data_IF_097615253655
#
_entry.id   IF_097615253655
#
_cell.length_a   1.000
_cell.length_b   1.000
_cell.length_c   1.000
_cell.angle_alpha   90.00
_cell.angle_beta   90.00
_cell.angle_gamma   90.00
#
_symmetry.space_group_name_H-M   'P 1'
#
loop_
_entity.id
_entity.type
_entity.pdbx_description
1 polymer ?
#
# COMPACT_ATOMS: atom_id res chain seq x y z
N UNK A 1 -2.91 -13.31 -28.40
CA UNK A 1 -2.63 -12.73 -27.71
C UNK A 1 -3.88 -11.90 -26.94
N UNK A 2 -4.73 -12.74 -25.91
CA UNK A 2 -5.85 -11.93 -25.44
C UNK A 2 -5.44 -10.76 -25.06
N UNK A 3 -6.09 -9.86 -25.93
CA UNK A 3 -6.47 -8.59 -24.95
C UNK A 3 -6.40 -8.12 -23.65
N UNK A 4 -5.73 -8.44 -22.36
CA UNK A 4 -6.16 -8.13 -21.20
C UNK A 4 -7.10 -7.28 -20.79
N UNK A 5 -7.77 -7.35 -20.05
CA UNK A 5 -8.91 -6.47 -19.47
C UNK A 5 -8.40 -5.04 -19.79
N UNK A 6 -8.89 -3.49 -19.85
CA UNK A 6 -8.39 -2.64 -20.29
C UNK A 6 -8.20 -2.33 -18.58
N UNK A 7 -6.78 -1.42 -18.11
CA UNK A 7 -6.69 -0.55 -17.12
C UNK A 7 -7.88 -0.04 -16.29
N UNK A 8 -8.59 0.44 -17.12
CA UNK A 8 -9.95 1.18 -15.70
C UNK A 8 -10.77 0.23 -15.75
N UNK A 9 -11.03 -1.07 -16.63
CA UNK A 9 -12.45 -1.96 -16.11
C UNK A 9 -11.37 -2.68 -14.45
N UNK A 10 -10.14 -3.21 -14.59
CA UNK A 10 -9.32 -3.45 -13.44
C UNK A 10 -9.86 -2.78 -12.61
N UNK A 11 -9.34 -1.46 -12.11
CA UNK A 11 -9.54 -0.56 -11.40
C UNK A 11 -11.07 -0.59 -10.77
N UNK A 12 -11.58 -0.54 -11.93
CA UNK A 12 -13.17 -0.81 -11.28
C UNK A 12 -14.06 -1.94 -11.04
N UNK A 13 -13.58 -3.07 -10.94
CA UNK A 13 -13.52 -4.18 -10.52
C UNK A 13 -13.15 -4.63 -9.02
N UNK A 14 -11.70 -3.90 -9.02
CA UNK A 14 -11.07 -3.72 -7.65
C UNK A 14 -11.62 -2.88 -6.46
N UNK A 15 -11.88 -1.67 -7.24
CA UNK A 15 -12.79 -0.78 -6.46
C UNK A 15 -14.29 -1.93 -5.28
N UNK A 16 -15.16 -2.58 -6.77
CA UNK A 16 -16.03 -3.13 -6.40
C UNK A 16 -15.64 -4.25 -5.08
N UNK A 17 -14.72 -5.12 -5.25
CA UNK A 17 -14.17 -6.27 -4.30
C UNK A 17 -13.99 -5.57 -3.22
N UNK A 18 -12.85 -4.39 -3.35
CA UNK A 18 -12.78 -3.42 -2.06
C UNK A 18 -14.25 -3.50 -1.20
N UNK A 19 -15.03 -2.61 -1.40
CA UNK A 19 -16.56 -2.48 -1.14
C UNK A 19 -17.01 -3.78 -1.03
N UNK A 20 -17.33 -4.33 -1.29
CA UNK A 20 -17.67 -5.86 -1.27
C UNK A 20 -17.22 -6.16 0.37
N UNK A 21 -16.16 -6.38 0.73
CA UNK A 21 -15.17 -7.13 1.51
C UNK A 21 -14.22 -5.73 2.39
N UNK A 22 -15.05 -4.50 2.37
CA UNK A 22 -14.32 -3.20 2.99
C UNK A 22 -13.59 -3.40 4.51
N UNK A 23 -14.71 -3.95 5.33
CA UNK A 23 -14.57 -4.06 6.97
C UNK A 23 -13.00 -5.52 7.19
N UNK A 24 -13.22 -6.47 6.27
CA UNK A 24 -12.22 -7.87 6.48
C UNK A 24 -10.20 -6.86 6.06
N UNK A 25 -11.02 -6.10 4.79
CA UNK A 25 -9.66 -5.54 4.02
C UNK A 25 -8.83 -4.46 4.77
N UNK A 26 -10.16 -3.15 5.64
CA UNK A 26 -8.93 -2.30 6.06
C UNK A 26 -8.70 -2.96 7.35
N UNK A 27 -9.68 -3.98 7.88
CA UNK A 27 -8.72 -4.50 9.51
C UNK A 27 -7.40 -4.59 9.23
N UNK A 28 -7.25 -5.80 7.82
CA UNK A 28 -6.34 -6.17 7.87
C UNK A 28 -5.30 -4.85 6.90
N UNK A 29 -5.55 -4.25 6.31
CA UNK A 29 -4.70 -3.19 6.52
C UNK A 29 -4.49 -2.42 7.40
N UNK A 30 -4.99 -1.84 8.78
CA UNK A 30 -4.42 -1.68 10.11
C UNK A 30 -3.53 -2.44 10.73
N UNK A 31 -3.77 -3.91 10.82
CA UNK A 31 -2.86 -4.73 11.51
C UNK A 31 -1.81 -4.53 10.65
N UNK A 32 -1.50 -4.63 9.17
CA UNK A 32 -0.06 -4.60 8.25
C UNK A 32 0.29 -3.23 8.98
N UNK A 33 -0.16 -2.00 9.23
CA UNK A 33 0.47 -0.96 9.23
C UNK A 33 0.74 -0.73 10.52
N UNK A 34 -0.31 -0.92 11.57
CA UNK A 34 0.58 -0.80 13.41
C UNK A 34 1.70 -1.36 13.44
N UNK A 35 1.62 -2.42 12.90
CA UNK A 35 2.74 -3.80 13.06
C UNK A 35 4.23 -3.04 12.64
N UNK A 36 3.94 -2.17 11.30
CA UNK A 36 4.65 -1.44 10.21
C UNK A 36 5.50 -0.12 10.74
N UNK A 37 4.31 0.37 11.66
CA UNK A 37 4.92 1.42 12.74
C UNK A 37 5.71 1.71 13.57
N UNK A 38 5.98 0.57 14.41
CA UNK A 38 6.98 0.12 15.62
C UNK A 38 8.44 0.13 15.16
N UNK A 39 8.65 -0.51 13.90
CA UNK A 39 10.43 -0.39 13.56
C UNK A 39 10.56 0.85 12.72
N UNK A 40 9.12 1.25 12.42
CA UNK A 40 9.58 3.08 11.51
C UNK A 40 9.91 4.02 12.70
N UNK A 41 9.22 4.25 13.49
CA UNK A 41 9.42 4.80 14.57
C UNK A 41 10.97 4.65 14.83
N UNK A 42 11.14 3.17 15.65
CA UNK A 42 12.27 3.15 15.99
C UNK A 42 13.73 3.17 15.07
N UNK A 43 13.29 2.98 13.80
CA UNK A 43 14.59 3.23 12.50
C UNK A 43 14.85 4.83 12.71
N UNK A 44 13.84 5.35 12.46
CA UNK A 44 13.60 7.05 12.70
C UNK A 44 14.67 7.48 13.86
N UNK A 45 14.49 6.93 15.04
CA UNK A 45 15.12 7.55 16.05
C UNK A 45 16.64 7.25 16.05
N UNK A 46 17.10 5.88 15.65
CA UNK A 46 18.28 5.47 15.73
C UNK A 46 18.89 6.20 14.41
N UNK A 47 18.70 6.83 13.36
CA UNK A 47 19.32 7.88 12.36
C UNK A 47 19.40 9.40 12.60
N UNK A 48 19.13 9.75 14.27
CA UNK A 48 19.06 10.48 14.42
C UNK A 48 20.42 11.45 14.84
N UNK A 49 21.02 10.46 15.35
CA UNK A 49 21.87 11.11 15.86
C UNK A 49 23.34 10.70 15.21
N UNK A 50 23.39 10.16 14.06
CA UNK A 50 24.22 9.92 13.31
C UNK A 50 23.90 9.79 11.91
N UNK A 51 24.25 10.88 10.99
CA UNK A 51 23.82 11.50 9.59
C UNK A 51 24.28 10.91 8.73
N UNK A 52 25.02 9.81 8.68
CA UNK A 52 25.79 9.10 7.68
C UNK A 52 24.36 8.53 6.78
N UNK A 53 24.78 8.85 5.32
CA UNK A 53 24.07 8.86 4.22
C UNK A 53 24.30 7.19 4.13
N UNK A 54 24.96 6.57 4.49
CA UNK A 54 24.43 4.50 4.58
C UNK A 54 23.63 4.59 5.75
N UNK A 55 23.70 5.09 7.11
CA UNK A 55 22.32 5.08 7.36
C UNK A 55 21.19 4.90 7.10
N UNK A 56 20.92 6.43 6.76
CA UNK A 56 19.69 6.71 6.13
C UNK A 56 19.10 6.11 5.07
N UNK A 57 20.03 5.38 3.79
CA UNK A 57 19.62 4.86 2.95
C UNK A 57 19.48 3.22 3.59
N UNK A 58 20.07 2.68 4.45
CA UNK A 58 19.33 1.75 5.18
C UNK A 58 18.05 1.55 5.92
N UNK A 59 18.14 2.71 6.41
CA UNK A 59 16.88 2.75 7.18
C UNK A 59 15.74 2.87 6.25
N UNK A 60 15.91 3.22 4.72
CA UNK A 60 15.24 3.87 3.76
C UNK A 60 14.79 2.42 3.17
N UNK A 61 15.52 1.55 2.93
CA UNK A 61 15.46 0.16 2.36
C UNK A 61 14.56 -0.52 3.46
N UNK A 62 14.91 -0.70 4.11
CA UNK A 62 13.85 -1.05 5.82
C UNK A 62 12.68 -1.10 5.64
N UNK A 63 12.53 0.38 5.59
CA UNK A 63 11.27 0.58 5.34
C UNK A 63 10.40 0.37 4.28
N UNK A 64 10.99 0.13 2.84
CA UNK A 64 10.47 -0.50 1.64
C UNK A 64 10.01 -1.48 1.72
N UNK A 65 11.31 -2.07 2.29
CA UNK A 65 10.87 -3.52 2.66
C UNK A 65 10.00 -4.02 3.71
N UNK A 66 10.10 -3.39 4.65
CA UNK A 66 8.32 -3.43 5.87
C UNK A 66 7.35 -3.33 5.19
N UNK A 67 7.29 -2.29 4.16
CA UNK A 67 6.49 -2.06 3.41
C UNK A 67 5.90 -2.63 2.07
N UNK A 68 6.87 -3.14 1.93
CA UNK A 68 6.19 -4.09 0.99
C UNK A 68 5.62 -5.60 1.23
N UNK A 69 6.18 -6.42 2.55
CA UNK A 69 5.90 -7.37 3.27
C UNK A 69 4.06 -7.06 3.53
N UNK A 70 4.03 -5.80 4.19
CA UNK A 70 2.65 -5.35 4.56
C UNK A 70 2.02 -5.39 3.43
N UNK A 71 1.92 -4.50 2.25
CA UNK A 71 1.20 -4.57 0.92
C UNK A 71 1.25 -6.37 0.41
N UNK A 72 2.33 -6.83 0.50
CA UNK A 72 1.86 -8.30 0.19
C UNK A 72 1.57 -9.15 0.66
N UNK A 73 1.22 -8.98 2.52
CA UNK A 73 0.32 -9.52 3.56
C UNK A 73 -1.05 -9.53 3.25
N UNK A 74 -1.21 -8.44 2.77
CA UNK A 74 -2.51 -7.47 3.02
C UNK A 74 -3.38 -8.02 1.41
N UNK A 75 -2.28 -8.29 0.65
CA UNK A 75 -3.15 -8.76 -0.78
C UNK A 75 -3.48 -10.32 -0.43
N UNK A 76 -2.36 -11.37 0.06
CA UNK A 76 -2.80 -12.41 0.41
C UNK A 76 -4.23 -12.62 1.05
N UNK A 77 -4.49 -12.21 2.11
CA UNK A 77 -5.83 -11.38 2.97
C UNK A 77 -6.82 -11.39 1.86
N UNK A 78 -6.83 -9.94 0.95
CA UNK A 78 -7.84 -9.77 -0.41
C UNK A 78 -8.02 -10.96 -0.80
N UNK A 79 -6.90 -11.36 -1.39
CA UNK A 79 -7.12 -12.59 -2.18
C UNK A 79 -7.97 -14.12 -1.65
N UNK A 80 -7.74 -14.25 -0.46
CA UNK A 80 -8.63 -15.56 0.29
C UNK A 80 -10.50 -14.67 0.50
N UNK A 81 -10.34 -13.80 0.76
CA UNK A 81 -11.93 -12.97 0.77
C UNK A 81 -12.01 -12.92 -0.60
N UNK A 82 -11.60 -12.33 -1.85
CA UNK A 82 -12.01 -12.45 -3.20
C UNK A 82 -12.33 -14.28 -3.53
N UNK A 83 -11.54 -15.31 -3.18
CA UNK A 83 -11.87 -16.12 -3.19
C UNK A 83 -13.13 -16.79 -2.31
N UNK A 84 -13.96 -16.40 -2.25
CA UNK A 84 -15.62 -16.34 -1.41
C UNK A 84 -15.31 -16.85 -0.47
N UNK A 85 -13.86 -17.16 0.64
CA UNK A 85 -13.97 -17.71 1.90
C UNK A 85 -13.80 -16.39 2.62
N UNK A 86 -13.72 -16.72 4.53
CA UNK A 86 -13.38 -15.68 5.42
C UNK A 86 -11.79 -15.38 5.03
N UNK A 87 -11.57 -14.26 6.45
CA UNK A 87 -10.22 -13.51 5.96
C UNK A 87 -9.45 -14.74 6.75
N UNK A 88 -8.48 -15.19 5.66
CA UNK A 88 -7.30 -16.36 6.09
C UNK A 88 -5.87 -15.30 6.14
N UNK A 89 -5.53 -15.17 7.61
CA UNK A 89 -4.23 -14.79 8.09
C UNK A 89 -2.99 -15.69 7.60
N UNK A 90 -3.13 -17.14 7.71
CA UNK A 90 -2.55 -18.19 7.50
C UNK A 90 -1.55 -18.16 5.95
N UNK A 91 -0.65 -18.29 5.95
CA UNK A 91 -0.05 -18.27 4.11
C UNK A 91 -0.05 -17.26 3.72
N UNK A 92 -0.84 -15.75 4.13
CA UNK A 92 -1.13 -14.75 3.40
C UNK A 92 -0.15 -14.42 2.74
N UNK A 93 1.03 -13.94 3.37
CA UNK A 93 2.40 -13.45 2.58
C UNK A 93 2.67 -14.22 1.24
N UNK A 94 2.68 -15.77 1.40
CA UNK A 94 3.01 -16.53 0.42
C UNK A 94 2.25 -16.37 -0.86
N UNK A 95 0.83 -16.57 -0.44
CA UNK A 95 -0.28 -15.88 -1.81
C UNK A 95 -0.36 -14.87 -2.00
N UNK A 96 0.30 -13.69 -1.51
CA UNK A 96 0.02 -12.36 -1.94
C UNK A 96 1.40 -12.16 -2.43
N UNK A 97 2.46 -12.83 -2.30
CA UNK A 97 3.33 -12.26 -3.17
C UNK A 97 3.57 -13.81 -4.98
N UNK A 98 2.98 -14.87 -4.84
CA UNK A 98 2.04 -15.63 -5.48
C UNK A 98 1.87 -14.67 -6.83
N UNK A 99 0.40 -13.63 -6.31
CA UNK A 99 -0.51 -13.39 -6.81
C UNK A 99 -0.01 -11.68 -7.08
N UNK A 100 1.14 -11.23 -6.35
CA UNK A 100 1.38 -9.98 -7.20
C UNK A 100 2.46 -10.13 -8.49
N UNK A 101 3.38 -11.39 -8.40
CA UNK A 101 4.42 -11.91 -9.38
C UNK A 101 3.56 -12.17 -10.77
N UNK A 102 2.38 -12.76 -10.58
CA UNK A 102 1.09 -13.16 -11.39
C UNK A 102 0.78 -12.02 -12.00
N UNK A 103 0.08 -11.08 -11.19
CA UNK A 103 -0.77 -9.37 -11.19
C UNK A 103 0.61 -8.65 -12.39
N UNK A 104 1.84 -8.76 -12.07
CA UNK A 104 2.72 -8.11 -12.52
C UNK A 104 3.15 -8.89 -14.06
N UNK A 105 3.07 -9.79 -14.36
CA UNK A 105 3.34 -10.67 -15.36
C UNK A 105 2.08 -10.99 -16.43
N UNK A 106 0.96 -10.54 -16.16
CA UNK A 106 -0.12 -10.80 -16.72
C UNK A 106 -1.33 -8.96 -17.00
N UNK A 107 -0.78 -8.11 -16.09
CA UNK A 107 -1.65 -6.83 -16.43
C UNK A 107 -0.46 -5.82 -16.18
N UNK A 108 0.60 -5.73 -16.01
CA UNK A 108 2.06 -4.82 -15.49
C UNK A 108 1.08 -3.39 -15.69
N UNK A 109 0.69 -2.77 -16.71
CA UNK A 109 0.11 -1.79 -17.07
C UNK A 109 -1.42 -1.82 -16.03
N UNK A 110 -2.09 -2.40 -15.50
CA UNK A 110 -3.23 -2.46 -14.34
C UNK A 110 -2.57 -1.98 -12.91
N UNK A 111 -1.32 -2.81 -12.85
CA UNK A 111 -0.62 -2.56 -11.84
C UNK A 111 0.02 -1.29 -11.79
N UNK A 112 0.91 -0.33 -12.96
CA UNK A 112 1.08 0.30 -12.83
C UNK A 112 0.08 1.68 -12.66
N UNK A 113 -1.02 1.65 -12.88
CA UNK A 113 -2.05 2.19 -12.86
C UNK A 113 -2.23 2.45 -11.01
N UNK A 114 -3.11 1.24 -11.28
CA UNK A 114 -3.19 1.46 -9.57
C UNK A 114 -2.22 1.70 -8.51
N UNK A 115 -0.87 1.30 -8.90
CA UNK A 115 0.18 2.47 -8.14
C UNK A 115 -0.01 3.88 -8.14
N UNK A 116 0.17 4.13 -9.30
CA UNK A 116 -0.03 5.78 -9.63
C UNK A 116 -1.44 6.60 -8.92
N UNK A 117 -2.40 5.33 -9.14
CA UNK A 117 -3.68 6.11 -8.23
C UNK A 117 -3.76 5.85 -6.65
N UNK A 118 -2.95 4.80 -5.97
CA UNK A 118 -3.02 4.92 -5.09
C UNK A 118 -1.97 5.69 -4.12
N UNK A 119 -0.52 5.74 -5.19
CA UNK A 119 0.07 6.99 -5.18
C UNK A 119 -0.39 8.76 -4.67
N UNK A 120 -1.24 8.84 -5.71
CA UNK A 120 -1.82 10.40 -5.83
C UNK A 120 -2.74 10.15 -4.64
N UNK A 121 -3.54 9.38 -4.43
CA UNK A 121 -4.29 9.02 -2.90
C UNK A 121 -3.64 9.47 -1.40
N UNK A 122 -2.38 8.77 -1.37
CA UNK A 122 -1.47 8.76 -0.53
C UNK A 122 -0.81 10.35 -0.53
N UNK A 123 -0.10 10.94 -1.59
CA UNK A 123 0.01 12.07 -1.43
C UNK A 123 -0.87 12.83 -0.90
N UNK A 124 -2.18 13.35 -1.76
CA UNK A 124 -3.15 13.98 -1.22
C UNK A 124 -3.54 14.32 0.35
N UNK A 125 -3.39 12.83 1.14
CA UNK A 125 -3.52 12.55 2.45
C UNK A 125 -1.92 13.58 3.33
N UNK A 126 -0.96 13.01 2.63
CA UNK A 126 0.12 13.34 3.56
C UNK A 126 0.71 14.74 3.32
N UNK A 127 0.60 15.04 2.02
CA UNK A 127 1.10 16.54 1.69
C UNK A 127 0.41 17.39 2.56
N UNK A 128 -0.76 17.66 2.58
CA UNK A 128 -1.41 18.94 3.44
C UNK A 128 -0.74 18.99 4.81
N UNK A 129 -0.37 17.62 5.45
CA UNK A 129 -0.88 17.54 6.95
C UNK A 129 0.69 17.95 7.11
N UNK A 130 2.22 17.71 5.93
CA UNK A 130 3.43 17.91 6.40
C UNK A 130 3.26 19.39 5.82
N UNK A 131 2.73 20.16 5.32
CA UNK A 131 2.86 21.15 4.91
C UNK A 131 1.90 21.85 5.92
N UNK A 132 1.40 22.03 6.79
CA UNK A 132 0.66 22.53 8.06
C UNK A 132 1.57 21.69 9.14
N UNK A 133 2.58 20.87 9.46
CA UNK A 133 3.03 21.03 9.99
C UNK A 133 4.46 21.24 10.00
N UNK A 134 5.44 21.66 8.85
CA UNK A 134 6.86 22.17 8.58
C UNK A 134 6.32 23.46 8.31
N UNK A 135 5.13 23.83 7.71
CA UNK A 135 5.48 25.08 6.72
C UNK A 135 6.07 25.22 5.44
N UNK A 136 5.40 26.05 4.19
CA UNK A 136 5.64 25.67 2.51
C UNK A 136 7.18 25.60 2.70
N UNK A 137 8.11 26.47 3.41
CA UNK A 137 9.54 27.00 3.54
C UNK A 137 10.02 25.52 4.04
N UNK A 138 9.77 24.90 5.25
CA UNK A 138 10.17 23.83 5.77
C UNK A 138 9.86 22.21 4.73
N UNK A 139 9.06 22.54 3.31
CA UNK A 139 9.12 21.53 2.46
C UNK A 139 9.94 21.21 1.70
N UNK A 140 10.70 22.07 1.57
CA UNK A 140 11.49 22.59 0.34
C UNK A 140 13.14 23.09 0.67
N UNK A 141 13.19 23.16 1.69
CA UNK A 141 13.83 23.54 2.64
C UNK A 141 15.62 22.85 3.47
N UNK A 142 16.70 22.89 4.52
CA UNK A 142 17.07 22.11 5.25
C UNK A 142 16.12 22.14 6.31
N UNK A 143 15.90 21.10 6.58
CA UNK A 143 15.00 20.19 7.25
C UNK A 143 16.30 20.37 8.79
N UNK A 144 15.89 21.36 9.84
CA UNK A 144 16.19 21.68 11.00
C UNK A 144 15.69 20.58 11.95
N UNK A 145 15.69 20.35 12.80
CA UNK A 145 15.24 19.01 13.85
C UNK A 145 13.65 19.15 13.74
N UNK A 146 12.72 18.26 13.56
CA UNK A 146 11.16 18.77 13.22
C UNK A 146 10.73 18.94 14.45
N UNK A 147 10.50 19.70 15.22
CA UNK A 147 9.22 19.63 16.68
C UNK A 147 8.65 18.32 16.94
N UNK A 148 8.20 17.65 18.07
CA UNK A 148 7.73 16.25 18.33
C UNK A 148 6.33 16.75 17.49
N UNK A 149 5.57 17.82 17.51
CA UNK A 149 3.64 17.56 17.11
C UNK A 149 4.30 17.71 15.39
N UNK A 150 5.32 18.32 14.81
CA UNK A 150 5.43 18.05 12.94
C UNK A 150 5.64 16.76 12.97
N UNK A 151 6.18 16.02 14.03
CA UNK A 151 6.89 14.23 13.79
C UNK A 151 5.94 13.41 13.68
N UNK A 152 4.47 14.17 15.22
CA UNK A 152 3.67 13.23 15.25
C UNK A 152 2.75 13.68 14.42
N UNK A 153 2.60 14.77 13.37
CA UNK A 153 1.15 14.88 12.09
C UNK A 153 1.86 13.56 11.46
N UNK A 154 3.11 13.75 10.72
CA UNK A 154 3.67 13.41 9.48
C UNK A 154 3.83 11.39 9.81
N UNK A 155 3.79 10.99 11.05
CA UNK A 155 3.72 9.52 11.08
C UNK A 155 2.20 9.36 11.30
N UNK A 156 0.83 9.86 11.79
CA UNK A 156 -0.03 10.03 11.71
C UNK A 156 -1.06 9.92 10.43
N UNK A 157 -0.30 11.07 9.86
CA UNK A 157 -1.22 11.05 8.18
C UNK A 157 -0.25 9.69 7.29
N UNK A 158 0.78 9.07 7.34
CA UNK A 158 1.22 8.13 7.00
C UNK A 158 0.47 6.86 7.53
N UNK A 159 0.29 7.01 8.28
CA UNK A 159 -0.37 5.73 9.16
C UNK A 159 -2.05 5.71 8.52
N UNK A 160 -2.77 6.96 7.94
CA UNK A 160 -3.75 7.35 7.51
C UNK A 160 -4.01 6.74 6.06
N UNK A 161 -2.59 7.28 5.24
CA UNK A 161 -2.54 7.25 3.90
C UNK A 161 -2.13 5.67 3.68
N UNK A 162 -1.57 4.60 4.41
CA UNK A 162 -1.26 3.48 4.35
C UNK A 162 -2.90 2.71 4.79
N UNK A 163 -3.32 2.80 5.59
CA UNK A 163 -4.55 2.80 6.20
C UNK A 163 -5.36 2.57 4.95
N UNK A 164 -5.53 3.67 4.47
CA UNK A 164 -6.40 3.85 2.82
C UNK A 164 -5.92 3.41 1.71
N UNK A 165 -4.83 2.92 1.44
CA UNK A 165 -4.08 2.61 0.02
C UNK A 165 -4.06 1.49 -0.09
N UNK A 166 -3.45 0.61 1.04
CA UNK A 166 -3.00 -0.55 0.89
C UNK A 166 -4.18 -1.42 0.47
N UNK A 167 -5.24 -1.28 0.95
CA UNK A 167 -6.77 -2.22 0.61
C UNK A 167 -7.12 -2.18 -0.87
N UNK A 168 -6.37 -0.60 -1.47
CA UNK A 168 -6.64 -0.50 -2.77
C UNK A 168 -5.79 -1.28 -3.92
N UNK A 169 -4.70 -1.18 -3.33
CA UNK A 169 -3.15 -1.78 -4.12
C UNK A 169 -3.47 -3.02 -4.30
N UNK A 170 -3.77 -3.92 -3.06
CA UNK A 170 -4.01 -5.36 -2.89
C UNK A 170 -5.20 -5.90 -3.49
N UNK A 171 -6.44 -5.34 -3.82
CA UNK A 171 -7.91 -5.43 -4.70
C UNK A 171 -7.11 -5.04 -6.09
N UNK A 172 -6.09 -4.50 -6.39
CA UNK A 172 -6.10 -4.11 -7.84
C UNK A 172 -4.76 -5.30 -8.17
N UNK A 173 -3.82 -5.83 -7.38
CA UNK A 173 -3.52 -6.99 -7.60
C UNK A 173 -4.14 -7.96 -7.71
N UNK A 174 -5.51 -8.37 -6.52
CA UNK A 174 -6.30 -9.36 -7.04
C UNK A 174 -7.26 -9.65 -7.87
N UNK A 175 -7.24 -8.83 -8.58
CA UNK A 175 -8.26 -8.57 -9.96
C UNK A 175 -7.26 -8.94 -11.01
N UNK A 176 -6.25 -7.83 -10.96
CA UNK A 176 -4.81 -8.13 -12.22
C UNK A 176 -4.14 -9.29 -12.37
N UNK A 177 -4.01 -10.36 -11.01
CA UNK A 177 -3.67 -11.37 -11.06
C UNK A 177 -4.76 -12.39 -11.09
N UNK A 178 -6.17 -12.31 -10.69
CA UNK A 178 -6.79 -13.60 -10.78
C UNK A 178 -7.79 -13.70 -11.74
N UNK A 179 -7.03 -15.00 -12.50
CA UNK A 179 -8.36 -15.79 -13.72
C UNK A 179 -9.30 -15.83 -13.50
N UNK A 180 -9.91 -15.89 -12.37
CA UNK A 180 -11.43 -15.54 -12.01
C UNK A 180 -12.41 -14.34 -12.77
N UNK A 181 -11.47 -13.34 -12.45
CA UNK A 181 -12.12 -12.05 -13.28
C UNK A 181 -11.91 -11.42 -14.22
N UNK A 182 -11.52 -12.19 -15.40
CA UNK A 182 -10.97 -11.89 -16.50
C UNK A 182 -11.85 -12.92 -17.57
N UNK A 183 -12.67 -13.70 -16.82
CA UNK A 183 -13.37 -14.75 -17.68
C UNK A 183 -15.13 -14.67 -17.38
N UNK A 184 -15.90 -13.74 -18.23
CA UNK A 184 -16.63 -13.61 -19.36
C UNK A 184 -17.18 -12.20 -19.64
N UNK A 185 -16.94 -11.96 -21.06
CA UNK A 185 -18.25 -11.46 -21.59
C UNK A 185 -19.27 -12.01 -22.00
N UNK A 186 -20.67 -11.56 -21.84
CA UNK A 186 -21.69 -12.28 -21.99
C UNK A 186 -22.18 -13.58 -22.74
N UNK A 187 -22.45 -14.48 -21.74
CA UNK A 187 -23.55 -15.73 -22.31
C UNK A 187 -24.69 -15.84 -21.53
N UNK A 188 -25.63 -15.46 -22.14
CA UNK A 188 -27.11 -15.82 -22.15
C UNK A 188 -27.58 -15.83 -23.35
#
# INVERSE_FOLDING_TARGET
MSAGSPPAATVRTALGLLRRHAGPAYLAALAATLVNTVPDVARQVLVLDDPRLGAALAVDAVGFATGLVAQLWVTGVVAALAAGGGASWSGALRRGTALAVRALRAAPAAVAVGVVLGGTVSALLTLPASVAALGPDGVLGPLGSPGAGAFTVATVSDVVASVVTLPFLASVLVVAGGDRFTARPGGQ
#
